data_IF_170365344212
#
_entry.id   IF_170365344212
#
_cell.length_a   1.000
_cell.length_b   1.000
_cell.length_c   1.000
_cell.angle_alpha   90.00
_cell.angle_beta   90.00
_cell.angle_gamma   90.00
#
_symmetry.space_group_name_H-M   'P 1'
#
loop_
_entity.id
_entity.type
_entity.pdbx_description
1 polymer ?
#
# COMPACT_ATOMS: atom_id res chain seq x y z
N UNK A 1 25.03 9.22 13.00
CA UNK A 1 23.65 8.21 13.28
C UNK A 1 24.37 6.39 13.45
N UNK A 2 23.96 6.25 14.71
CA UNK A 2 24.06 4.92 15.45
C UNK A 2 24.50 4.05 14.38
N UNK A 3 25.42 3.07 14.48
CA UNK A 3 25.67 1.76 13.79
C UNK A 3 24.72 0.81 13.77
N UNK A 4 24.08 -0.07 14.75
CA UNK A 4 22.79 -0.58 15.68
C UNK A 4 21.48 0.16 14.77
N UNK A 5 21.20 1.43 14.66
CA UNK A 5 20.40 1.78 13.88
C UNK A 5 20.20 1.31 12.18
N UNK A 6 21.93 1.77 11.62
CA UNK A 6 22.28 1.41 10.38
C UNK A 6 21.77 0.22 9.94
N UNK A 7 21.84 -1.17 11.11
CA UNK A 7 21.88 -2.41 10.59
C UNK A 7 20.50 -2.70 10.74
N UNK A 8 19.65 -2.18 11.23
CA UNK A 8 17.97 -2.32 12.06
C UNK A 8 17.21 -1.48 10.68
N UNK A 9 17.62 -0.77 9.85
CA UNK A 9 17.16 0.49 8.78
C UNK A 9 17.35 -0.57 7.77
N UNK A 10 18.34 -1.32 7.46
CA UNK A 10 18.89 -2.10 6.20
C UNK A 10 18.20 -3.35 6.22
N UNK A 11 18.19 -3.69 7.19
CA UNK A 11 17.61 -5.19 7.69
C UNK A 11 15.80 -5.08 6.97
N UNK A 12 15.13 -4.00 7.66
CA UNK A 12 13.92 -3.43 7.47
C UNK A 12 13.51 -3.23 5.89
N UNK A 13 14.61 -2.55 5.29
CA UNK A 13 14.52 -2.07 4.11
C UNK A 13 14.52 -3.19 3.04
N UNK A 14 15.65 -4.65 3.49
CA UNK A 14 15.83 -5.37 2.66
C UNK A 14 14.59 -6.17 2.50
N UNK A 15 13.94 -6.31 3.69
CA UNK A 15 12.61 -7.25 3.96
C UNK A 15 11.36 -6.62 3.02
N UNK A 16 11.74 -5.41 2.63
CA UNK A 16 10.37 -4.26 2.12
C UNK A 16 10.78 -4.56 0.74
N UNK A 17 12.33 -4.54 0.18
CA UNK A 17 12.31 -4.88 -1.24
C UNK A 17 11.91 -6.19 -1.37
N UNK A 18 12.11 -6.98 -1.01
CA UNK A 18 11.57 -9.06 -1.18
C UNK A 18 10.34 -9.13 -1.33
N UNK A 19 9.44 -8.09 -0.47
CA UNK A 19 8.23 -8.15 -0.41
C UNK A 19 7.81 -7.32 -1.72
N UNK A 20 8.16 -6.51 -2.53
CA UNK A 20 8.00 -5.60 -3.23
C UNK A 20 8.10 -6.22 -4.56
N UNK A 21 9.12 -7.45 -5.01
CA UNK A 21 10.11 -8.14 -5.32
C UNK A 21 8.76 -9.05 -5.82
N UNK A 22 8.05 -9.81 -4.77
CA UNK A 22 7.30 -10.74 -4.96
C UNK A 22 6.38 -10.71 -5.30
N UNK A 23 5.35 -9.38 -4.54
CA UNK A 23 4.35 -8.86 -5.31
C UNK A 23 4.11 -8.45 -6.86
N UNK A 24 5.42 -7.80 -7.25
CA UNK A 24 5.20 -7.68 -8.43
C UNK A 24 5.63 -9.12 -9.96
N UNK A 25 5.80 -10.24 -9.00
CA UNK A 25 5.77 -11.15 -9.78
C UNK A 25 4.35 -11.91 -9.98
N UNK A 26 3.27 -11.54 -9.16
CA UNK A 26 1.94 -11.92 -8.73
C UNK A 26 1.13 -11.72 -10.33
N UNK A 27 0.68 -12.58 -10.74
CA UNK A 27 -0.64 -11.99 -11.73
C UNK A 27 -1.37 -10.89 -11.74
N UNK A 28 -1.98 -10.27 -12.70
CA UNK A 28 -2.57 -9.37 -12.72
C UNK A 28 -3.43 -9.20 -12.15
N UNK A 29 -4.24 -10.19 -11.93
CA UNK A 29 -5.95 -10.24 -10.95
C UNK A 29 -4.95 -10.04 -9.36
N UNK A 30 -3.84 -10.96 -9.07
CA UNK A 30 -3.73 -10.84 -7.99
C UNK A 30 -3.29 -9.56 -7.10
N UNK A 31 -2.60 -8.86 -8.07
CA UNK A 31 -2.59 -7.85 -7.56
C UNK A 31 -3.94 -6.71 -7.66
N UNK A 32 -4.72 -6.58 -8.45
CA UNK A 32 -6.26 -5.88 -8.21
C UNK A 32 -6.66 -6.40 -7.34
N UNK A 33 -6.86 -7.99 -6.94
CA UNK A 33 -7.29 -8.17 -5.33
C UNK A 33 -6.84 -7.45 -4.10
N UNK A 34 -5.31 -7.49 -4.06
CA UNK A 34 -4.66 -6.93 -3.29
C UNK A 34 -4.86 -5.36 -3.63
N UNK A 35 -5.10 -4.41 -4.12
CA UNK A 35 -5.34 -2.95 -4.43
C UNK A 35 -6.37 -2.94 -3.56
N UNK A 36 -7.73 -3.52 -4.32
CA UNK A 36 -9.13 -3.28 -3.63
C UNK A 36 -9.44 -3.61 -2.24
N UNK A 37 -8.50 -4.53 -1.65
CA UNK A 37 -8.55 -4.48 -0.54
C UNK A 37 -7.70 -3.44 0.50
N UNK A 38 -6.59 -2.87 0.22
CA UNK A 38 -5.78 -1.76 0.39
C UNK A 38 -6.92 -0.53 0.47
N UNK A 39 -7.79 -0.48 -1.16
CA UNK A 39 -8.52 0.55 -1.03
C UNK A 39 -9.64 0.82 -0.07
N UNK A 40 -10.58 -0.57 0.22
CA UNK A 40 -11.73 -0.62 0.82
C UNK A 40 -10.86 0.15 2.41
N UNK A 41 -9.80 -0.67 2.91
CA UNK A 41 -9.31 -0.20 4.36
C UNK A 41 -9.49 1.25 4.18
N UNK A 42 -8.54 1.66 3.05
CA UNK A 42 -8.68 2.88 3.13
C UNK A 42 -9.81 4.05 2.97
N UNK A 43 -10.66 3.40 2.43
CA UNK A 43 -12.06 4.30 2.34
C UNK A 43 -12.80 4.16 4.15
N UNK A 44 -12.40 3.23 4.71
CA UNK A 44 -12.88 3.10 6.22
C UNK A 44 -12.06 4.08 6.88
N UNK A 45 -11.00 4.22 6.70
CA UNK A 45 -10.24 5.44 7.52
C UNK A 45 -10.93 6.71 6.95
N UNK A 46 -10.89 7.13 6.06
CA UNK A 46 -11.53 8.13 5.25
C UNK A 46 -13.04 8.74 5.56
N UNK A 47 -14.12 7.22 5.98
CA UNK A 47 -15.09 7.26 6.15
C UNK A 47 -15.36 8.38 7.86
N UNK A 48 -14.40 7.55 8.18
CA UNK A 48 -14.18 8.44 9.90
C UNK A 48 -13.63 9.44 10.32
N UNK A 49 -13.07 10.04 8.94
CA UNK A 49 -12.96 11.45 8.60
C UNK A 49 -14.14 12.43 8.12
N UNK A 50 -15.02 11.97 7.82
CA UNK A 50 -16.44 12.51 7.07
C UNK A 50 -15.71 12.41 5.85
N UNK A 51 -15.05 12.12 5.34
CA UNK A 51 -14.30 12.27 3.64
C UNK A 51 -15.25 10.74 2.98
N UNK A 52 -16.33 10.90 2.69
CA UNK A 52 -17.20 10.13 1.12
C UNK A 52 -16.37 9.48 0.29
N UNK A 53 -15.07 8.58 0.36
CA UNK A 53 -15.01 8.28 -0.95
C UNK A 53 -15.06 6.29 -1.00
N UNK A 54 -15.52 5.87 -2.50
CA UNK A 54 -15.69 4.85 -2.81
C UNK A 54 -14.14 4.04 -2.92
N UNK A 55 -14.24 2.83 -2.97
CA UNK A 55 -13.04 2.61 -2.95
C UNK A 55 -12.91 1.96 -4.50
N UNK A 56 -13.72 2.31 -5.92
CA UNK A 56 -13.55 2.79 -6.98
C UNK A 56 -14.14 3.67 -7.86
N UNK A 57 -14.32 4.78 -6.61
CA UNK A 57 -15.02 6.07 -7.25
C UNK A 57 -14.07 6.84 -7.87
N UNK A 58 -14.42 7.72 -9.19
CA UNK A 58 -14.13 8.50 -9.37
C UNK A 58 -14.17 9.83 -8.43
N UNK A 59 -12.49 10.07 -8.19
CA UNK A 59 -12.68 11.49 -7.35
C UNK A 59 -10.86 11.63 -7.12
N UNK A 60 -9.91 11.41 -8.22
CA UNK A 60 -9.22 11.92 -8.68
C UNK A 60 -8.79 11.77 -9.67
N UNK A 61 -9.50 11.70 -10.81
CA UNK A 61 -8.95 12.23 -12.47
C UNK A 61 -9.94 12.99 -12.85
N UNK A 62 -9.81 13.95 -12.71
CA UNK A 62 -10.27 14.98 -14.11
C UNK A 62 -11.56 15.74 -13.27
N UNK A 63 -11.03 17.17 -12.58
CA UNK A 63 -11.31 18.28 -13.14
C UNK A 63 -10.22 19.04 -13.06
#
# INVERSE_FOLDING_TARGET
>A
MNQKNKKRVEKIFQAKRKRRQELARLPVEEKFKILLQIQKIACSILKERGIKREPWGESVLGK
#
